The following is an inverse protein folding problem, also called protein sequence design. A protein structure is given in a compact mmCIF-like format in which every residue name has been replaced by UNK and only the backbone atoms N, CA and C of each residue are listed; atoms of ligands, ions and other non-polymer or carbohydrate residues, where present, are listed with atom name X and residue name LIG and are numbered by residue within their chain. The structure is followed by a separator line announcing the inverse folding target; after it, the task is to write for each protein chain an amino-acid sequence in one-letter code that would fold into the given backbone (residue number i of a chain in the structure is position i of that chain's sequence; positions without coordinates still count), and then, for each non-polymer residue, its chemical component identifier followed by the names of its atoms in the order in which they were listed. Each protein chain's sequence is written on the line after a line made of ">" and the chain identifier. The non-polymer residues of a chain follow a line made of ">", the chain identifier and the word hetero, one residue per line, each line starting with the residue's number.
data_IF_118231096832
#
_entry.id   IF_118231096832
#
_cell.length_a   1.000
_cell.length_b   1.000
_cell.length_c   1.000
_cell.angle_alpha   90.00
_cell.angle_beta   90.00
_cell.angle_gamma   90.00
#
_symmetry.space_group_name_H-M   'P 1'
#
loop_
_entity.id
_entity.type
_entity.pdbx_description
1 polymer ?
#
# COMPACT_ATOMS: atom_id res chain seq x y z
N UNK A 1 6.26 16.08 3.80
CA UNK A 1 6.15 14.50 3.41
C UNK A 1 7.04 13.41 3.18
N UNK A 2 6.84 12.40 3.24
CA UNK A 2 7.80 11.36 3.38
C UNK A 2 6.96 10.54 2.40
N UNK A 3 8.01 9.65 2.04
CA UNK A 3 7.44 8.17 1.10
C UNK A 3 7.10 7.02 2.42
N UNK A 4 5.97 6.45 2.49
CA UNK A 4 5.71 6.07 4.08
C UNK A 4 6.85 4.77 4.37
N UNK A 5 7.20 3.83 3.02
CA UNK A 5 7.51 2.55 3.15
C UNK A 5 9.28 2.91 3.10
N UNK A 6 10.03 3.92 2.92
CA UNK A 6 11.20 3.90 2.90
C UNK A 6 11.85 3.69 4.24
N UNK A 7 12.73 2.71 3.50
CA UNK A 7 14.03 1.73 4.66
C UNK A 7 13.61 0.74 4.94
N UNK A 8 12.00 0.14 4.47
CA UNK A 8 11.24 -1.01 5.36
C UNK A 8 11.94 -2.14 4.77
N UNK A 9 12.51 -3.07 5.50
CA UNK A 9 13.25 -3.85 5.58
C UNK A 9 12.57 -5.16 4.81
N UNK A 10 12.97 -5.76 3.66
CA UNK A 10 12.32 -6.79 3.31
C UNK A 10 13.30 -8.32 2.32
N UNK A 11 12.56 -9.38 2.86
CA UNK A 11 13.25 -10.31 2.27
C UNK A 11 12.37 -11.13 1.42
N UNK A 12 12.92 -11.35 -0.05
CA UNK A 12 12.24 -11.80 -1.27
C UNK A 12 13.15 -13.31 -1.67
N UNK A 13 12.50 -14.37 -2.13
CA UNK A 13 13.19 -15.09 -2.67
C UNK A 13 14.68 -15.27 -1.70
N UNK A 14 14.70 -15.48 -0.62
CA UNK A 14 16.18 -15.30 -0.06
C UNK A 14 16.94 -14.34 -0.26
N UNK A 15 16.70 -13.32 -0.78
CA UNK A 15 17.37 -11.94 -0.45
C UNK A 15 17.06 -10.91 0.51
N UNK A 16 17.92 -10.10 1.22
CA UNK A 16 17.27 -9.29 2.18
C UNK A 16 17.73 -8.00 1.52
N UNK A 17 16.70 -7.50 1.37
CA UNK A 17 17.04 -5.22 0.89
C UNK A 17 16.05 -4.72 1.52
N UNK A 18 15.75 -3.97 0.85
CA UNK A 18 15.15 -2.74 1.71
C UNK A 18 14.07 -1.67 0.72
N UNK A 19 12.69 -1.25 1.08
CA UNK A 19 11.86 -0.65 -0.20
C UNK A 19 12.92 0.50 -0.55
N UNK A 20 13.43 1.20 -1.57
CA UNK A 20 13.96 2.55 -1.60
C UNK A 20 13.10 3.63 -1.90
N UNK A 21 11.82 3.23 -2.65
CA UNK A 21 10.68 3.62 -3.34
C UNK A 21 9.09 3.43 -3.19
N UNK A 22 8.37 3.70 -4.00
CA UNK A 22 6.98 3.42 -3.83
C UNK A 22 6.64 1.85 -3.77
N UNK A 23 6.14 1.34 -3.12
CA UNK A 23 6.05 -0.55 -3.14
C UNK A 23 4.66 -0.96 -2.56
N UNK A 24 3.81 -1.62 -3.11
CA UNK A 24 2.41 -2.17 -2.45
C UNK A 24 2.62 -3.41 -1.74
N UNK A 25 3.65 -3.89 -2.41
CA UNK A 25 4.10 -5.62 -1.78
C UNK A 25 4.64 -5.51 -0.68
N UNK A 26 5.07 -4.36 0.46
CA UNK A 26 5.81 -4.06 1.23
C UNK A 26 4.78 -3.12 2.15
N UNK A 27 4.28 -3.12 3.20
CA UNK A 27 3.61 -2.44 3.71
C UNK A 27 4.06 -1.48 4.80
N UNK A 28 4.10 -0.21 4.90
CA UNK A 28 4.61 0.87 5.88
C UNK A 28 3.89 1.26 7.40
N UNK A 29 4.85 2.01 7.81
CA UNK A 29 5.70 2.81 7.98
C UNK A 29 7.12 2.40 7.78
N UNK A 30 7.66 2.78 6.98
CA UNK A 30 9.48 1.95 7.20
C UNK A 30 9.65 2.68 8.03
N UNK A 31 11.23 2.62 8.45
CA UNK A 31 12.29 3.59 9.50
C UNK A 31 12.50 4.82 9.36
N UNK A 32 12.69 5.12 7.97
CA UNK A 32 13.19 6.67 7.48
C UNK A 32 12.18 7.50 7.63
N UNK A 33 10.77 7.03 7.05
CA UNK A 33 9.51 7.25 7.54
C UNK A 33 9.01 8.47 8.67
N UNK A 34 9.17 7.13 9.96
CA UNK A 34 9.04 7.52 11.26
C UNK A 34 10.14 7.96 11.53
N UNK A 35 11.37 8.07 11.22
CA UNK A 35 12.55 9.15 11.88
C UNK A 35 12.05 10.37 11.42
N UNK A 36 11.90 10.68 10.32
CA UNK A 36 11.07 12.00 8.99
C UNK A 36 9.99 12.63 10.14
N UNK A 37 8.92 11.68 10.35
CA UNK A 37 7.86 11.95 10.93
C UNK A 37 7.55 12.77 12.70
N UNK A 38 8.73 11.79 13.41
CA UNK A 38 9.07 11.86 14.85
C UNK A 38 9.50 13.42 14.46
N UNK A 39 11.15 13.63 13.58
CA UNK A 39 11.73 15.14 13.66
C UNK A 39 10.87 16.19 13.43
N UNK A 40 10.11 16.04 12.38
CA UNK A 40 9.13 17.17 11.73
C UNK A 40 7.82 17.68 13.03
N UNK A 41 7.47 16.16 13.43
CA UNK A 41 6.63 16.42 14.72
C UNK A 41 7.21 17.49 16.32
N UNK A 42 9.02 17.43 16.70
CA UNK A 42 9.04 18.05 17.43
C UNK A 42 9.45 19.03 17.07
N UNK A 43 10.12 19.66 15.76
CA UNK A 43 9.85 20.89 14.93
C UNK A 43 8.19 21.51 14.88
N UNK A 44 7.04 21.11 15.54
CA UNK A 44 5.75 21.73 15.11
C UNK A 44 5.47 21.74 13.69
N UNK A 45 5.98 20.76 12.66
CA UNK A 45 5.33 20.45 11.80
C UNK A 45 4.66 19.76 11.36
N UNK A 46 3.47 20.16 10.21
CA UNK A 46 2.59 18.58 10.01
C UNK A 46 3.06 17.90 8.74
N UNK A 47 2.86 16.61 9.34
CA UNK A 47 3.40 15.26 8.68
C UNK A 47 2.14 14.71 7.79
N UNK A 48 3.01 14.34 6.65
CA UNK A 48 1.96 13.85 5.46
C UNK A 48 2.98 13.05 4.67
N UNK A 49 2.28 11.49 4.68
CA UNK A 49 2.34 10.36 4.52
C UNK A 49 2.53 10.10 2.66
N UNK A 50 3.24 10.06 2.12
CA UNK A 50 3.03 9.92 0.72
C UNK A 50 3.30 7.89 0.12
N UNK A 51 1.82 7.48 -0.12
CA UNK A 51 1.85 6.08 -0.51
C UNK A 51 1.48 5.54 -1.63
N UNK A 52 1.64 4.68 -2.66
CA UNK A 52 1.16 4.01 -3.81
C UNK A 52 -0.64 3.29 -2.89
N UNK A 53 -1.23 3.36 -3.31
CA UNK A 53 -3.10 2.63 -3.48
C UNK A 53 -3.08 1.84 -4.44
N UNK A 54 -3.37 2.22 -5.62
CA UNK A 54 -3.43 1.77 -7.21
C UNK A 54 -2.03 0.61 -7.81
N UNK A 55 -1.36 1.61 -8.41
CA UNK A 55 -0.50 1.03 -8.79
C UNK A 55 0.87 1.57 -8.22
N UNK A 56 2.16 0.91 -8.19
CA UNK A 56 2.94 0.72 -7.70
C UNK A 56 4.13 0.43 -9.21
N UNK A 57 5.71 1.02 -8.86
CA UNK A 57 6.63 0.53 -9.42
C UNK A 57 7.12 -0.51 -9.94
N UNK A 58 6.23 -1.70 -8.68
CA UNK A 58 6.47 -2.75 -9.10
C UNK A 58 5.51 -3.53 -10.33
N UNK A 59 4.35 -3.34 -10.78
CA UNK A 59 3.66 -3.66 -11.54
C UNK A 59 3.31 -2.12 -12.01
N UNK A 60 3.93 -1.13 -13.00
CA UNK A 60 3.63 0.15 -13.52
C UNK A 60 2.32 0.19 -14.44
N UNK A 61 2.19 -0.71 -15.17
CA UNK A 61 1.15 -0.74 -16.11
C UNK A 61 0.04 -1.52 -15.84
N UNK A 62 -0.01 -1.70 -14.03
CA UNK A 62 -1.28 -2.31 -13.61
C UNK A 62 -2.37 -0.94 -12.99
N UNK A 63 -2.97 -0.81 -13.59
CA UNK A 63 -3.50 0.49 -12.86
C UNK A 63 -4.39 0.46 -11.50
N UNK A 64 -4.43 -0.63 -11.36
CA UNK A 64 -5.25 -1.14 -9.64
C UNK A 64 -4.76 -2.48 -9.20
N UNK A 65 -3.91 -2.97 -8.60
CA UNK A 65 -3.19 -3.91 -8.23
C UNK A 65 -4.21 -4.37 -7.21
N UNK A 66 -4.89 -5.71 -7.43
CA UNK A 66 -6.15 -5.97 -6.54
C UNK A 66 -5.86 -6.66 -4.99
N UNK A 67 -4.83 -5.60 -3.98
CA UNK A 67 -4.00 -6.31 -2.82
C UNK A 67 -4.93 -5.23 -1.64
N UNK A 68 -5.80 -6.00 -1.38
CA UNK A 68 -6.48 -4.64 -0.76
C UNK A 68 -6.54 -5.43 0.68
N UNK A 69 -5.94 -6.42 1.17
CA UNK A 69 -5.51 -6.38 2.58
C UNK A 69 -4.29 -5.86 3.03
N UNK A 70 -2.92 -5.59 2.08
CA UNK A 70 -2.24 -4.46 1.93
C UNK A 70 -2.75 -3.36 2.49
N UNK A 71 -3.53 -3.07 1.57
CA UNK A 71 -3.92 -1.23 1.07
C UNK A 71 -4.35 -1.07 2.94
N UNK A 72 -5.27 -1.88 2.87
CA UNK A 72 -6.16 -1.48 4.52
C UNK A 72 -4.82 -2.12 5.83
N UNK A 73 -4.33 -2.91 6.01
CA UNK A 73 -3.01 -2.61 6.54
C UNK A 73 -2.48 -1.76 6.76
N UNK A 74 -2.10 -1.00 5.45
CA UNK A 74 -1.17 0.31 5.28
C UNK A 74 -2.18 1.49 6.12
N UNK A 75 -3.35 1.88 6.02
CA UNK A 75 -4.15 2.57 6.54
C UNK A 75 -4.17 2.24 7.85
N UNK A 76 -4.12 1.60 8.31
CA UNK A 76 -4.51 0.73 9.67
C UNK A 76 -3.39 1.85 10.11
N UNK A 77 -2.02 1.46 9.78
CA UNK A 77 -0.54 1.33 10.46
C UNK A 77 -0.44 3.20 10.14
N UNK A 78 -0.80 3.76 8.97
CA UNK A 78 -0.96 5.16 9.16
C UNK A 78 -1.68 6.24 10.24
N UNK A 79 -2.76 5.42 10.22
CA UNK A 79 -3.84 6.03 11.63
C UNK A 79 -3.26 5.78 12.93
N UNK A 80 -2.54 4.48 13.36
CA UNK A 80 -1.84 4.61 14.84
C UNK A 80 -0.70 5.76 14.28
N UNK A 81 -0.04 5.82 13.77
CA UNK A 81 1.41 6.82 13.47
C UNK A 81 0.65 8.48 13.54
N UNK A 82 -0.40 8.36 13.75
CA UNK A 82 -1.33 10.09 13.75
C UNK A 82 -0.40 11.04 12.88
N UNK A 83 -0.74 10.37 11.51
CA UNK A 83 -0.37 11.46 10.37
C UNK A 83 -1.23 12.24 10.53
N UNK A 84 -1.21 13.57 10.09
CA UNK A 84 -2.10 14.86 9.41
C UNK A 84 -2.30 14.51 8.81
N UNK A 85 -1.67 13.85 7.44
CA UNK A 85 -2.34 13.88 6.29
C UNK A 85 -1.83 12.67 5.82
N UNK A 86 -2.54 12.31 4.44
CA UNK A 86 -1.96 11.49 3.41
C UNK A 86 -1.89 11.79 1.81
N UNK A 87 -0.49 11.82 1.11
CA UNK A 87 -0.97 11.72 -0.52
C UNK A 87 -0.94 10.58 -1.25
N UNK A 88 -2.07 10.06 -1.50
CA UNK A 88 -1.99 9.02 -2.48
C UNK A 88 -2.12 8.61 -3.84
N UNK A 89 -1.28 7.58 -3.84
CA UNK A 89 -0.74 7.12 -5.51
C UNK A 89 -0.21 8.78 -6.12
N UNK A 90 0.73 8.44 -7.03
CA UNK A 90 1.59 8.96 -7.82
C UNK A 90 1.35 9.04 -9.42
N UNK A 91 1.36 7.93 -9.96
CA UNK A 91 1.09 7.70 -11.66
C UNK A 91 0.17 6.64 -11.66
N UNK A 92 -0.38 6.55 -12.89
CA UNK A 92 -1.04 5.47 -12.98
C UNK A 92 -2.02 5.11 -11.85
N UNK A 93 -3.37 4.59 -12.68
CA UNK A 93 -4.17 4.29 -11.92
C UNK A 93 -4.97 5.33 -10.89
N UNK A 94 -5.84 6.30 -11.26
CA UNK A 94 -6.69 6.94 -10.80
C UNK A 94 -8.12 6.35 -10.13
N UNK A 95 -8.93 7.68 -9.91
CA UNK A 95 -10.22 7.01 -9.63
C UNK A 95 -10.87 6.82 -11.30
N UNK A 96 -12.02 5.65 -11.12
CA UNK A 96 -12.44 4.75 -9.77
C UNK A 96 -11.08 3.60 -8.90
N UNK A 97 -11.30 3.53 -8.39
CA UNK A 97 -10.21 2.34 -7.76
C UNK A 97 -10.84 1.93 -6.49
N UNK A 98 -11.19 0.58 -6.33
CA UNK A 98 -11.74 -0.46 -4.91
C UNK A 98 -10.18 0.24 -3.82
N UNK A 99 -9.47 0.10 -4.17
CA UNK A 99 -8.31 0.45 -3.73
C UNK A 99 -8.01 1.81 -2.43
N UNK A 100 -8.76 3.09 -3.23
CA UNK A 100 -8.44 4.47 -3.08
C UNK A 100 -9.86 4.60 -2.30
N UNK A 101 -11.20 3.83 -2.69
CA UNK A 101 -12.56 3.80 -1.83
C UNK A 101 -12.64 2.84 -0.77
N UNK A 102 -11.15 1.57 -0.51
CA UNK A 102 -10.85 1.03 0.65
C UNK A 102 -10.12 2.42 1.64
N UNK A 103 -9.12 2.93 1.60
CA UNK A 103 -7.96 4.09 2.20
C UNK A 103 -9.58 4.60 2.50
N UNK A 104 -9.91 5.56 1.80
CA UNK A 104 -10.93 6.45 1.95
C UNK A 104 -11.84 5.93 2.70
N UNK A 105 -12.57 4.94 2.82
CA UNK A 105 -13.57 4.45 3.91
C UNK A 105 -12.89 4.24 5.23
N UNK A 106 -11.82 3.67 5.15
CA UNK A 106 -10.62 2.98 6.59
C UNK A 106 -11.17 4.22 7.63
N UNK A 107 -11.14 3.74 8.78
CA UNK A 107 -11.31 4.88 10.11
C UNK A 107 -10.57 4.00 11.23
N UNK A 108 -10.31 4.72 12.00
CA UNK A 108 -9.24 4.01 13.68
C UNK A 108 -10.29 3.20 14.17
N UNK A 109 -9.80 2.07 14.29
CA UNK A 109 -10.98 1.18 15.41
C UNK A 109 -11.59 0.14 14.49
N UNK A 110 -11.81 0.24 13.43
CA UNK A 110 -12.66 -0.47 12.20
C UNK A 110 -11.74 -1.95 12.02
N UNK A 111 -12.32 -3.17 12.27
CA UNK A 111 -11.42 -4.44 12.11
C UNK A 111 -11.55 -4.58 10.17
N UNK A 112 -10.22 -4.70 9.76
CA UNK A 112 -10.20 -4.71 8.20
C UNK A 112 -11.07 -5.57 7.76
N UNK A 113 -11.09 -6.68 8.16
CA UNK A 113 -12.27 -8.28 7.31
C UNK A 113 -13.46 -7.36 6.97
N UNK A 114 -13.87 -6.51 8.25
CA UNK A 114 -15.66 -5.40 7.73
C UNK A 114 -15.25 -4.58 7.06
N UNK A 115 -14.71 -3.97 6.79
CA UNK A 115 -14.18 -2.85 5.50
C UNK A 115 -14.03 -3.92 4.26
N UNK A 116 -13.35 -4.88 4.30
CA UNK A 116 -13.21 -5.58 2.89
C UNK A 116 -14.39 -6.08 2.51
N UNK A 117 -15.26 -6.84 3.45
CA UNK A 117 -16.43 -7.64 3.11
C UNK A 117 -16.96 -6.02 2.68
N UNK A 118 -17.41 -5.24 3.22
CA UNK A 118 -18.66 -3.93 2.97
C UNK A 118 -18.31 -3.93 1.53
N UNK A 119 -16.70 -3.88 1.18
CA UNK A 119 -16.94 -2.86 0.10
C UNK A 119 -16.87 -3.96 -1.44
N UNK A 120 -16.80 -5.55 -0.78
CA UNK A 120 -17.02 -6.59 -1.91
C UNK A 120 -18.54 -6.85 -1.81
N UNK A 121 -19.35 -6.77 -0.91
CA UNK A 121 -20.95 -6.66 -0.43
C UNK A 121 -21.46 -5.55 -1.71
N UNK A 122 -20.72 -4.28 -1.57
CA UNK A 122 -20.99 -3.00 -2.16
C UNK A 122 -20.93 -3.36 -3.80
N UNK A 123 -19.64 -3.81 -4.17
CA UNK A 123 -19.15 -4.00 -5.82
C UNK A 123 -19.80 -4.86 -6.28
N UNK A 124 -19.84 -6.09 -5.46
CA UNK A 124 -20.33 -7.42 -6.05
C UNK A 124 -21.38 -8.22 -5.56
N UNK A 125 -22.11 -7.66 -4.78
CA UNK A 125 -23.33 -8.06 -4.10
C UNK A 125 -23.07 -9.18 -2.95
N UNK A 126 -23.77 -9.73 -1.94
CA UNK A 126 -23.34 -10.38 -0.75
C UNK A 126 -23.17 -12.00 -1.24
N UNK A 127 -23.75 -12.55 -2.05
CA UNK A 127 -23.38 -13.55 -2.64
C UNK A 127 -21.93 -13.62 -2.98
N UNK A 128 -21.43 -13.09 -4.11
CA UNK A 128 -20.18 -13.06 -4.16
C UNK A 128 -18.97 -12.61 -3.57
N UNK A 129 -19.68 -11.76 -2.75
CA UNK A 129 -18.23 -10.90 -1.35
C UNK A 129 -17.25 -11.99 -0.73
N UNK A 130 -17.95 -12.90 -0.57
CA UNK A 130 -17.05 -14.05 -0.11
C UNK A 130 -15.96 -14.77 -0.82
N UNK A 131 -16.23 -15.11 -2.12
CA UNK A 131 -15.67 -14.95 -2.96
C UNK A 131 -14.07 -14.43 -3.32
N UNK A 132 -15.18 -13.12 -3.64
CA UNK A 132 -13.88 -11.79 -3.69
C UNK A 132 -13.15 -11.49 -2.35
N UNK A 133 -13.47 -11.56 -1.39
CA UNK A 133 -12.84 -11.40 -0.32
C UNK A 133 -11.79 -12.33 -0.22
N UNK A 134 -11.58 -13.65 -0.62
CA UNK A 134 -10.92 -14.64 -0.70
C UNK A 134 -9.73 -14.78 -1.79
N UNK A 135 -10.45 -13.93 -3.54
CA UNK A 135 -9.43 -13.55 -3.90
C UNK A 135 -8.71 -12.46 -3.09
N UNK A 136 -9.02 -11.59 -2.79
CA UNK A 136 -7.89 -10.19 -3.04
C UNK A 136 -7.16 -10.66 -1.80
N UNK A 137 -7.66 -11.65 -0.49
CA UNK A 137 -6.34 -12.35 -0.07
C UNK A 137 -5.46 -12.96 -0.34
N UNK A 138 -5.88 -13.73 -1.51
CA UNK A 138 -4.77 -14.76 -1.95
C UNK A 138 -3.83 -13.74 -3.11
N UNK A 139 -3.85 -12.49 -3.74
CA UNK A 139 -3.15 -11.57 -4.33
C UNK A 139 -2.43 -10.92 -2.89
N UNK A 140 -3.02 -10.68 -2.06
CA UNK A 140 -2.31 -9.57 -1.10
C UNK A 140 -1.00 -10.64 -0.80
N UNK A 141 -1.48 -12.09 -0.58
CA UNK A 141 -0.73 -12.77 -0.11
C UNK A 141 0.78 -12.93 -0.98
N UNK A 142 0.12 -13.29 -2.58
CA UNK A 142 1.00 -13.50 -3.36
C UNK A 142 1.67 -12.46 -3.84
N UNK A 143 1.49 -11.38 -3.51
CA UNK A 143 2.05 -9.98 -3.40
C UNK A 143 3.26 -9.28 -2.65
N UNK A 144 3.32 -10.52 -2.01
CA UNK A 144 4.12 -10.02 -0.97
C UNK A 144 5.74 -10.32 -0.93
N UNK A 145 5.69 -11.78 -2.23
CA UNK A 145 6.36 -12.24 -2.68
C UNK A 145 7.10 -11.17 -4.00
N UNK A 146 6.50 -10.61 -4.36
CA UNK A 146 7.00 -10.06 -5.75
C UNK A 146 8.40 -9.62 -5.20
N UNK A 147 9.16 -9.08 -6.49
CA UNK A 147 10.88 -9.85 -6.38
C UNK A 147 11.14 -8.03 -6.45
N UNK A 148 10.56 -7.48 -5.83
CA UNK A 148 10.97 -5.49 -5.57
C UNK A 148 11.85 -5.10 -4.63
N UNK A 149 12.89 -4.75 -5.22
CA UNK A 149 14.01 -3.96 -4.33
C UNK A 149 14.79 -2.37 -5.17
N UNK A 150 15.58 -1.86 -4.50
CA UNK A 150 16.18 -0.82 -5.38
C UNK A 150 16.58 -1.08 -6.52
N UNK A 151 17.70 -2.05 -6.52
CA UNK A 151 18.12 -2.89 -7.95
C UNK A 151 17.18 -2.91 -8.88
N UNK A 152 16.03 -3.94 -8.77
CA UNK A 152 15.17 -4.55 -9.92
C UNK A 152 13.76 -3.10 -10.10
N UNK A 153 14.12 -1.96 -9.50
CA UNK A 153 13.37 -0.45 -9.98
C UNK A 153 13.84 -0.61 -11.04
N UNK A 154 15.01 -0.68 -11.49
CA UNK A 154 15.69 0.45 -12.58
C UNK A 154 16.34 -0.55 -13.62
N UNK A 155 16.10 -1.89 -13.24
CA UNK A 155 16.55 -3.28 -14.52
C UNK A 155 16.31 -4.30 -14.21
N UNK A 156 14.89 -4.17 -13.56
CA UNK A 156 14.18 -5.63 -13.71
C UNK A 156 12.89 -5.67 -15.01
N UNK A 157 12.40 -6.29 -15.24
CA UNK A 157 11.22 -6.43 -16.26
C UNK A 157 10.13 -5.46 -16.32
N UNK A 158 9.83 -5.18 -14.93
CA UNK A 158 8.37 -4.77 -15.30
C UNK A 158 8.80 -2.96 -15.40
N UNK A 159 10.07 -2.64 -15.90
CA UNK A 159 10.41 -1.34 -16.85
C UNK A 159 10.43 -1.69 -17.79
N UNK A 160 10.37 -2.68 -18.62
CA UNK A 160 10.80 -3.30 -19.93
C UNK A 160 9.54 -3.52 -20.39
N UNK A 161 8.38 -2.70 -19.64
CA UNK A 161 6.98 -2.79 -20.66
C UNK A 161 6.77 -2.82 -22.13
N UNK A 162 6.10 -3.55 -22.68
CA UNK A 162 5.64 -3.74 -23.88
C UNK A 162 5.25 -1.83 -24.43
#
# INVERSE_FOLDING_TARGET
>A
MSVSEWALPIERGGIRSAVGEYALSAVGPGPRALAHWRYAKQAGLKTVAKIQVNASWEMAVVPAVPVLELVAQHAENLTSEATDGVMLSWSLGGYPSTNLELFQSFRPGQQQETCLRQLAEKHYGKQAAPLVCRAWHLFSEAFKEFPYNGGTLYSGPQHMGP
#
